data_IF_127090316522
#
_entry.id   IF_127090316522
#
_cell.length_a   1.000
_cell.length_b   1.000
_cell.length_c   1.000
_cell.angle_alpha   90.00
_cell.angle_beta   90.00
_cell.angle_gamma   90.00
#
_symmetry.space_group_name_H-M   'P 1'
#
loop_
_entity.id
_entity.type
_entity.pdbx_description
1 polymer ?
#
# COMPACT_ATOMS: atom_id res chain seq x y z
N UNK A 1 55.30 18.49 -24.34
CA UNK A 1 54.98 19.04 -25.60
C UNK A 1 54.50 18.08 -26.11
N UNK A 2 52.89 18.11 -26.36
CA UNK A 2 52.51 18.79 -27.31
C UNK A 2 52.25 17.93 -28.40
N UNK A 3 50.97 17.37 -28.80
CA UNK A 3 50.20 17.03 -30.13
C UNK A 3 49.06 17.41 -29.61
N UNK A 4 48.94 19.32 -30.60
CA UNK A 4 47.77 19.61 -31.11
C UNK A 4 47.14 18.94 -32.49
N UNK A 5 45.77 18.25 -32.23
CA UNK A 5 45.49 18.67 -33.76
C UNK A 5 43.82 19.40 -33.61
N UNK A 6 43.57 20.42 -34.85
CA UNK A 6 42.85 20.91 -35.34
C UNK A 6 41.70 20.65 -35.81
N UNK A 7 40.62 21.32 -36.06
CA UNK A 7 39.47 21.22 -36.35
C UNK A 7 38.33 22.67 -36.11
N UNK A 8 38.71 23.88 -36.73
CA UNK A 8 38.25 24.62 -38.37
C UNK A 8 36.43 25.15 -38.05
N UNK A 9 36.40 25.76 -37.85
CA UNK A 9 35.30 27.13 -37.68
C UNK A 9 34.88 26.93 -39.02
N UNK A 10 33.56 26.59 -38.86
CA UNK A 10 32.50 27.22 -40.38
C UNK A 10 31.57 27.99 -39.11
N UNK A 11 31.42 29.37 -40.11
CA UNK A 11 30.29 30.12 -39.12
C UNK A 11 29.82 30.26 -40.81
N UNK A 12 28.43 30.42 -40.70
CA UNK A 12 27.60 31.06 -41.24
C UNK A 12 26.54 31.51 -40.42
N UNK A 13 25.61 32.38 -41.36
CA UNK A 13 25.21 33.82 -40.23
C UNK A 13 23.61 33.51 -40.45
N UNK A 14 23.07 33.91 -39.41
CA UNK A 14 21.59 35.02 -39.41
C UNK A 14 20.11 34.06 -39.61
N UNK A 15 18.88 34.72 -39.16
CA UNK A 15 18.68 36.23 -38.88
C UNK A 15 17.56 36.22 -37.12
N UNK A 16 18.10 37.33 -36.81
CA UNK A 16 17.32 38.23 -35.79
C UNK A 16 16.24 37.90 -35.80
N UNK A 17 15.63 37.53 -34.71
CA UNK A 17 13.84 37.06 -34.19
C UNK A 17 13.88 37.16 -33.15
N UNK A 18 13.46 39.18 -32.59
CA UNK A 18 12.90 38.78 -31.46
C UNK A 18 11.92 38.83 -31.08
N UNK A 19 11.68 37.87 -29.72
CA UNK A 19 10.25 37.23 -29.18
C UNK A 19 10.23 36.39 -27.82
N UNK A 20 10.31 37.22 -26.88
CA UNK A 20 10.36 37.24 -25.66
C UNK A 20 9.86 36.21 -25.01
N UNK A 21 11.32 35.34 -23.96
CA UNK A 21 10.72 34.31 -23.19
C UNK A 21 10.83 34.65 -21.89
N UNK A 22 9.83 34.68 -21.18
CA UNK A 22 9.40 35.03 -19.85
C UNK A 22 10.66 34.42 -18.95
N UNK A 23 11.49 34.60 -18.91
CA UNK A 23 12.34 33.77 -17.66
C UNK A 23 12.05 33.41 -16.70
N UNK A 24 11.51 32.36 -16.37
CA UNK A 24 11.01 31.80 -15.16
C UNK A 24 12.53 31.29 -13.85
N UNK A 25 12.48 32.62 -13.30
CA UNK A 25 13.78 33.24 -12.29
C UNK A 25 13.76 31.42 -11.41
N UNK A 26 14.22 30.80 -11.85
CA UNK A 26 15.30 29.26 -10.49
C UNK A 26 15.26 30.20 -9.30
N UNK A 27 14.15 30.35 -8.35
CA UNK A 27 15.21 30.63 -7.06
C UNK A 27 15.46 30.09 -6.16
N UNK A 28 16.93 29.69 -5.85
CA UNK A 28 17.92 29.40 -4.89
C UNK A 28 17.18 29.08 -3.77
N UNK A 29 16.61 28.30 -3.41
CA UNK A 29 15.93 27.85 -1.82
C UNK A 29 17.16 27.44 -1.10
N UNK A 30 17.77 28.37 0.15
CA UNK A 30 18.61 27.82 0.99
C UNK A 30 17.84 27.87 2.14
N UNK A 31 16.57 27.79 2.98
CA UNK A 31 16.12 27.89 3.96
C UNK A 31 15.28 26.98 4.27
N UNK A 32 15.27 25.85 5.05
CA UNK A 32 14.28 24.86 5.74
C UNK A 32 13.33 25.07 5.08
N UNK A 33 13.40 24.16 3.56
CA UNK A 33 12.01 23.43 2.79
C UNK A 33 10.76 22.19 3.35
N UNK A 34 10.53 23.25 4.56
CA UNK A 34 9.29 22.52 6.00
C UNK A 34 8.28 22.78 5.83
N UNK A 35 6.82 22.28 5.92
CA UNK A 35 5.95 22.60 5.94
C UNK A 35 5.59 23.40 7.34
N UNK A 36 4.43 24.02 7.91
CA UNK A 36 4.04 24.47 9.14
C UNK A 36 3.61 23.44 10.13
N UNK A 37 3.57 23.12 10.99
CA UNK A 37 2.76 21.94 11.66
C UNK A 37 1.05 22.01 12.01
N UNK A 38 0.73 23.69 11.81
CA UNK A 38 -0.71 23.86 12.05
C UNK A 38 -0.87 24.50 10.63
N UNK A 39 -2.21 24.12 10.26
CA UNK A 39 -2.87 24.66 8.96
C UNK A 39 -2.91 26.21 9.12
N UNK A 40 -3.31 27.11 8.02
CA UNK A 40 -3.85 28.17 8.04
C UNK A 40 -5.07 27.78 7.67
N UNK A 41 -6.17 28.04 8.73
CA UNK A 41 -7.47 27.74 8.16
C UNK A 41 -8.07 29.09 7.80
N UNK A 42 -8.01 30.03 7.64
CA UNK A 42 -8.25 30.96 6.42
C UNK A 42 -7.98 31.63 5.28
N UNK A 43 -6.64 30.86 4.98
CA UNK A 43 -6.23 30.81 3.56
C UNK A 43 -7.19 29.65 2.63
N UNK A 44 -7.71 29.93 1.73
CA UNK A 44 -8.10 29.55 0.64
C UNK A 44 -7.20 28.97 -0.54
N UNK A 45 -6.75 27.71 -0.19
CA UNK A 45 -6.60 26.79 -1.47
C UNK A 45 -6.70 27.07 -2.70
N UNK A 46 -5.88 27.26 -4.13
CA UNK A 46 -5.77 27.13 -5.14
C UNK A 46 -6.28 26.03 -5.79
N UNK A 47 -6.93 26.06 -7.14
CA UNK A 47 -7.22 25.21 -7.53
C UNK A 47 -5.87 24.22 -8.68
N UNK A 48 -5.82 22.32 -8.11
CA UNK A 48 -4.74 22.13 -9.16
C UNK A 48 -5.50 21.06 -9.77
N UNK A 49 -6.39 20.86 -10.26
CA UNK A 49 -7.37 19.56 -11.24
C UNK A 49 -6.42 19.29 -12.26
N UNK A 50 -5.45 20.53 -12.79
CA UNK A 50 -4.74 20.61 -14.20
C UNK A 50 -4.07 20.08 -14.03
N UNK A 51 -2.75 19.25 -12.57
CA UNK A 51 -1.62 18.58 -12.67
C UNK A 51 -2.47 17.38 -12.26
N UNK A 52 -2.55 16.87 -14.02
CA UNK A 52 -3.02 15.11 -14.03
C UNK A 52 -1.69 14.22 -14.16
N UNK A 53 -0.46 14.51 -14.13
CA UNK A 53 0.53 13.22 -14.29
C UNK A 53 1.72 13.26 -12.97
N UNK A 54 1.46 13.87 -12.21
CA UNK A 54 3.09 13.78 -11.09
C UNK A 54 2.78 13.57 -9.53
N UNK A 55 1.63 14.10 -8.99
CA UNK A 55 0.98 13.93 -7.79
C UNK A 55 -0.79 14.30 -7.79
N UNK A 56 -1.47 13.80 -6.87
CA UNK A 56 -2.89 13.89 -6.79
C UNK A 56 -3.61 15.42 -6.43
N UNK A 57 -3.44 16.31 -7.16
CA UNK A 57 -4.70 17.83 -7.24
C UNK A 57 -4.93 18.08 -5.33
N UNK A 58 -5.48 17.20 -4.93
CA UNK A 58 -5.63 17.28 -3.85
C UNK A 58 -4.85 17.23 -2.86
N UNK A 59 -3.77 17.11 -2.76
CA UNK A 59 -2.76 16.95 -1.79
C UNK A 59 -2.02 18.05 -1.87
N UNK A 60 -1.56 18.94 -3.27
CA UNK A 60 -1.19 20.22 -3.58
C UNK A 60 -2.74 21.15 -2.93
N UNK A 61 -3.52 21.24 -2.89
CA UNK A 61 -4.66 22.17 -2.24
C UNK A 61 -4.30 21.71 -0.67
N UNK A 62 -4.10 20.75 0.11
CA UNK A 62 -4.17 19.92 1.37
C UNK A 62 -3.15 20.52 1.90
N UNK A 63 -1.85 20.15 1.38
CA UNK A 63 -0.55 20.78 1.94
C UNK A 63 -0.17 22.38 1.59
N UNK A 64 -1.06 23.41 0.49
CA UNK A 64 -1.07 24.68 0.79
C UNK A 64 -1.37 25.70 2.31
N UNK A 65 -2.44 24.74 2.44
CA UNK A 65 -2.63 25.40 4.19
C UNK A 65 -1.75 25.26 4.80
N UNK A 66 -0.61 24.58 5.06
CA UNK A 66 0.24 24.32 5.53
C UNK A 66 2.00 25.03 4.87
N UNK A 67 1.90 26.09 4.19
CA UNK A 67 2.89 26.66 3.81
C UNK A 67 3.44 27.81 5.10
N UNK A 68 4.61 27.82 4.81
CA UNK A 68 5.18 29.47 5.31
C UNK A 68 4.13 30.69 5.08
N UNK A 69 3.67 31.72 6.19
CA UNK A 69 3.28 32.62 5.53
C UNK A 69 3.68 33.35 4.01
N UNK A 70 5.33 33.42 4.17
CA UNK A 70 6.11 34.05 3.33
C UNK A 70 5.64 33.91 1.79
N UNK A 71 5.19 32.29 1.91
CA UNK A 71 5.09 31.52 0.38
C UNK A 71 3.51 31.92 -0.13
N UNK A 72 2.52 32.12 0.84
CA UNK A 72 0.88 31.81 1.45
C UNK A 72 0.49 32.69 0.17
N UNK A 73 1.40 34.02 0.36
CA UNK A 73 0.97 35.12 -0.74
C UNK A 73 1.83 35.31 -1.63
N UNK A 74 2.56 33.68 -2.29
CA UNK A 74 3.49 34.00 -3.79
C UNK A 74 1.85 33.57 -4.81
N UNK A 75 2.54 33.57 -5.95
CA UNK A 75 1.92 33.31 -6.79
C UNK A 75 1.50 31.33 -6.98
N UNK A 76 0.70 30.99 -7.36
CA UNK A 76 0.51 29.79 -7.88
C UNK A 76 1.63 28.31 -8.07
N UNK A 77 2.22 29.49 -9.25
CA UNK A 77 3.50 28.23 -9.80
C UNK A 77 4.80 28.26 -8.71
N UNK A 78 4.70 28.99 -8.23
CA UNK A 78 5.69 29.34 -6.91
C UNK A 78 5.01 28.46 -5.34
N UNK A 79 3.84 27.88 -5.14
CA UNK A 79 3.53 27.26 -4.51
C UNK A 79 3.75 26.06 -4.60
N UNK A 80 3.72 25.74 -5.51
CA UNK A 80 3.39 24.07 -6.72
C UNK A 80 5.00 24.21 -6.55
N UNK A 81 6.14 24.82 -7.18
CA UNK A 81 7.36 24.20 -7.01
C UNK A 81 7.80 23.79 -5.53
N UNK A 82 6.92 24.69 -4.58
CA UNK A 82 7.69 24.82 -3.55
C UNK A 82 7.30 23.53 -2.86
N UNK A 83 6.37 23.21 -2.71
CA UNK A 83 5.05 21.98 -2.35
C UNK A 83 5.94 20.60 -3.16
N UNK A 84 5.72 20.67 -4.35
CA UNK A 84 5.70 19.83 -4.95
C UNK A 84 8.07 19.57 -4.97
N UNK A 85 8.68 20.39 -4.47
CA UNK A 85 10.28 20.13 -4.40
C UNK A 85 10.44 19.01 -2.68
N UNK A 86 9.32 19.44 -1.81
CA UNK A 86 9.20 18.97 -0.50
C UNK A 86 8.66 17.34 -1.21
N UNK A 87 7.33 17.53 -1.67
CA UNK A 87 7.15 15.94 -2.29
C UNK A 87 8.37 15.11 -2.83
N UNK A 88 8.54 15.79 -3.77
CA UNK A 88 9.60 14.84 -4.38
C UNK A 88 11.01 14.49 -3.29
N UNK A 89 11.25 14.39 -2.31
CA UNK A 89 12.23 14.37 -0.77
C UNK A 89 11.79 13.24 -0.66
N UNK A 90 10.03 12.75 -0.33
CA UNK A 90 9.63 12.09 0.48
C UNK A 90 9.05 10.81 -0.51
N UNK A 91 8.81 11.04 -1.46
CA UNK A 91 8.54 9.92 -2.68
C UNK A 91 9.17 10.41 -3.93
N UNK A 92 10.70 10.23 -3.58
CA UNK A 92 11.45 9.60 -5.23
C UNK A 92 11.09 9.50 -6.66
N UNK A 93 11.32 9.75 -7.63
CA UNK A 93 11.20 8.75 -9.07
C UNK A 93 10.84 7.58 -8.69
N UNK A 94 11.90 6.97 -8.08
CA UNK A 94 12.05 5.31 -8.19
C UNK A 94 10.96 5.04 -7.67
N UNK A 95 10.45 5.26 -6.50
CA UNK A 95 9.08 4.80 -5.53
C UNK A 95 7.93 5.39 -6.29
N UNK A 96 7.90 6.27 -7.01
CA UNK A 96 6.62 6.61 -8.28
C UNK A 96 6.69 5.47 -9.21
N UNK A 97 7.80 5.37 -9.61
CA UNK A 97 7.84 4.52 -10.75
C UNK A 97 7.39 3.18 -10.98
N UNK A 98 7.96 2.59 -9.13
CA UNK A 98 7.83 1.48 -8.38
C UNK A 98 6.01 1.34 -8.29
N UNK A 99 5.46 1.73 -7.69
CA UNK A 99 3.97 2.42 -6.97
C UNK A 99 3.49 2.25 -8.37
N UNK A 100 3.74 2.72 -9.61
CA UNK A 100 2.72 2.61 -10.86
C UNK A 100 3.00 1.40 -11.42
N UNK A 101 4.08 0.54 -11.38
CA UNK A 101 4.32 -0.46 -11.91
C UNK A 101 3.64 -1.73 -11.11
N UNK A 102 3.34 -1.36 -9.60
CA UNK A 102 2.92 -2.25 -8.35
C UNK A 102 1.57 -2.22 -8.93
N UNK A 103 0.90 -1.07 -8.81
CA UNK A 103 -0.58 -0.72 -9.98
C UNK A 103 -0.46 -1.50 -11.45
N UNK A 104 -0.27 -1.06 -11.91
CA UNK A 104 -0.33 -2.03 -13.48
C UNK A 104 -0.16 -3.36 -13.38
N UNK A 105 0.96 -4.26 -12.49
CA UNK A 105 0.91 -5.45 -12.30
C UNK A 105 -0.36 -6.08 -10.92
N UNK A 106 -1.04 -5.54 -10.67
CA UNK A 106 -2.57 -6.00 -9.73
C UNK A 106 -3.14 -5.82 -10.45
N UNK A 107 -3.77 -4.84 -11.17
CA UNK A 107 -4.69 -4.96 -12.23
C UNK A 107 -4.70 -5.94 -13.63
N UNK A 108 -3.27 -6.01 -14.33
CA UNK A 108 -3.16 -7.21 -15.04
C UNK A 108 -3.97 -8.52 -14.18
N UNK A 109 -3.27 -8.59 -12.79
CA UNK A 109 -3.82 -10.21 -12.32
C UNK A 109 -5.73 -9.90 -12.01
N UNK A 110 -5.93 -8.71 -11.58
CA UNK A 110 -7.19 -8.83 -11.31
C UNK A 110 -8.28 -9.14 -12.49
N UNK A 111 -7.36 -8.90 -14.00
CA UNK A 111 -8.23 -8.32 -14.91
C UNK A 111 -8.14 -9.69 -15.68
N UNK A 112 -7.17 -11.09 -15.53
CA UNK A 112 -7.08 -11.74 -16.29
C UNK A 112 -7.23 -13.57 -15.96
N UNK A 113 -7.39 -13.00 -13.73
CA UNK A 113 -7.94 -14.01 -13.57
C UNK A 113 -8.67 -14.91 -13.09
N UNK A 114 -9.32 -15.69 -13.35
CA UNK A 114 -10.43 -16.13 -12.94
C UNK A 114 -10.84 -16.85 -12.27
N UNK A 115 -11.50 -16.48 -10.57
CA UNK A 115 -11.10 -16.94 -9.71
C UNK A 115 -12.11 -18.08 -9.71
N UNK A 116 -12.09 -18.86 -8.57
CA UNK A 116 -12.43 -20.06 -8.43
C UNK A 116 -13.83 -19.88 -7.42
N UNK A 117 -13.70 -19.22 -5.98
CA UNK A 117 -14.32 -18.86 -4.92
C UNK A 117 -14.94 -17.56 -5.28
N UNK A 118 -15.87 -16.68 -6.07
CA UNK A 118 -16.34 -15.69 -6.12
C UNK A 118 -16.63 -14.89 -4.59
N UNK A 119 -17.72 -15.58 -4.04
CA UNK A 119 -17.76 -15.49 -2.80
C UNK A 119 -16.66 -14.55 -1.53
N UNK A 120 -15.74 -15.48 -1.63
CA UNK A 120 -14.70 -15.16 -0.65
C UNK A 120 -13.98 -13.96 -1.29
N UNK A 121 -14.36 -13.12 -1.62
CA UNK A 121 -14.27 -11.77 -2.23
C UNK A 121 -14.97 -10.80 -1.57
N UNK A 122 -16.30 -11.53 -1.29
CA UNK A 122 -17.10 -10.87 -1.12
C UNK A 122 -17.23 -10.97 0.42
N UNK A 123 -17.25 -9.89 1.51
CA UNK A 123 -17.23 -10.02 2.90
C UNK A 123 -18.74 -10.47 2.76
N UNK A 124 -18.98 -11.90 3.39
CA UNK A 124 -20.52 -12.29 4.00
C UNK A 124 -19.68 -12.78 5.54
N UNK A 125 -19.85 -12.31 6.69
CA UNK A 125 -19.78 -12.54 7.81
C UNK A 125 -19.88 -13.74 8.82
N UNK A 126 -21.62 -14.32 7.95
CA UNK A 126 -22.08 -15.69 8.70
C UNK A 126 -21.35 -16.78 8.22
N UNK A 127 -21.12 -16.69 6.45
CA UNK A 127 -20.31 -17.84 6.07
C UNK A 127 -18.79 -17.50 6.43
N UNK A 128 -18.34 -16.74 6.92
CA UNK A 128 -16.91 -16.58 7.19
C UNK A 128 -16.51 -16.97 8.74
N UNK A 129 -17.35 -16.43 9.40
CA UNK A 129 -17.00 -16.57 11.47
C UNK A 129 -17.47 -17.14 11.74
N UNK A 130 -16.86 -17.66 13.03
CA UNK A 130 -17.66 -19.02 13.70
C UNK A 130 -18.63 -18.03 14.77
N UNK A 131 -19.96 -18.52 14.85
CA UNK A 131 -21.27 -18.22 15.68
C UNK A 131 -20.17 -17.33 16.75
N UNK A 132 -19.58 -17.75 17.24
CA UNK A 132 -19.16 -17.42 18.61
C UNK A 132 -18.27 -15.97 18.72
N UNK A 133 -17.56 -16.44 17.74
CA UNK A 133 -16.93 -15.03 16.97
C UNK A 133 -17.86 -13.85 16.93
N UNK A 134 -18.65 -13.63 15.52
CA UNK A 134 -19.73 -12.72 15.83
C UNK A 134 -20.84 -12.39 16.73
N UNK A 135 -21.17 -13.32 17.70
CA UNK A 135 -21.95 -12.67 18.72
C UNK A 135 -20.94 -11.62 19.54
N UNK A 136 -19.65 -12.08 19.77
CA UNK A 136 -18.40 -11.43 20.85
C UNK A 136 -18.26 -9.91 20.25
N UNK A 137 -18.37 -10.17 18.68
CA UNK A 137 -18.07 -8.77 18.04
C UNK A 137 -19.41 -7.94 17.67
N UNK A 138 -20.45 -8.34 18.05
CA UNK A 138 -22.18 -7.62 18.08
C UNK A 138 -22.13 -7.33 19.68
N UNK A 139 -21.83 -7.49 20.51
CA UNK A 139 -21.74 -7.12 22.26
C UNK A 139 -21.13 -6.00 22.07
N UNK A 140 -19.29 -6.24 21.65
CA UNK A 140 -18.62 -5.18 21.91
C UNK A 140 -18.09 -4.73 22.52
N UNK A 141 -17.79 -5.97 23.43
CA UNK A 141 -17.59 -5.46 25.64
C UNK A 141 -16.30 -6.39 25.61
N UNK A 142 -15.29 -5.72 26.09
CA UNK A 142 -14.37 -6.24 27.14
C UNK A 142 -14.87 -7.81 27.43
N UNK A 143 -15.59 -7.97 28.46
CA UNK A 143 -16.35 -9.60 28.64
C UNK A 143 -16.56 -10.50 27.50
N UNK A 144 -16.84 -9.96 26.68
CA UNK A 144 -17.67 -10.72 25.39
C UNK A 144 -16.63 -11.08 24.34
N UNK A 145 -15.69 -10.56 24.00
CA UNK A 145 -13.71 -10.69 23.70
C UNK A 145 -13.33 -11.67 24.59
N UNK A 146 -13.27 -11.31 25.78
CA UNK A 146 -12.44 -12.37 26.69
C UNK A 146 -12.63 -13.35 26.60
N UNK A 147 -14.50 -13.93 26.43
CA UNK A 147 -15.03 -15.15 26.50
C UNK A 147 -14.80 -15.88 25.47
N UNK A 148 -14.42 -15.06 24.50
CA UNK A 148 -13.92 -16.46 23.52
C UNK A 148 -12.49 -16.60 22.94
N UNK A 149 -11.60 -15.63 23.78
CA UNK A 149 -10.21 -15.67 23.97
C UNK A 149 -9.45 -15.98 24.84
N UNK A 150 -8.21 -16.59 24.71
CA UNK A 150 -7.46 -17.50 25.43
C UNK A 150 -6.26 -15.73 25.55
N UNK A 151 -5.35 -15.65 26.65
CA UNK A 151 -3.85 -15.09 26.27
C UNK A 151 -2.80 -15.99 26.85
N UNK A 152 -2.09 -16.67 25.96
CA UNK A 152 -0.51 -17.60 26.03
C UNK A 152 -0.09 -16.76 26.73
N UNK A 153 0.59 -15.85 26.18
CA UNK A 153 1.45 -14.80 26.40
C UNK A 153 1.10 -13.41 27.10
N UNK A 154 1.15 -12.58 27.47
CA UNK A 154 0.59 -11.41 27.97
C UNK A 154 1.06 -9.97 26.25
N UNK A 155 -0.42 -9.81 25.69
CA UNK A 155 -0.87 -9.37 25.05
C UNK A 155 -0.76 -9.77 23.66
N UNK A 156 -0.66 -11.10 23.91
CA UNK A 156 -1.05 -12.50 22.84
C UNK A 156 -2.41 -12.58 23.08
N UNK A 157 -3.14 -12.72 22.04
CA UNK A 157 -4.28 -13.21 21.74
C UNK A 157 -4.57 -14.33 21.39
N UNK A 158 -5.04 -15.71 21.21
CA UNK A 158 -5.49 -16.47 20.60
C UNK A 158 -7.21 -16.83 20.77
N UNK A 159 -7.74 -17.48 19.51
CA UNK A 159 -9.15 -17.25 19.55
C UNK A 159 -9.74 -18.07 18.08
N UNK A 160 -10.79 -18.66 18.12
CA UNK A 160 -11.48 -19.32 16.71
C UNK A 160 -12.13 -18.07 16.33
N UNK A 161 -12.10 -17.98 15.09
CA UNK A 161 -12.43 -16.85 13.91
C UNK A 161 -13.06 -17.20 13.02
N UNK A 162 -12.75 -18.06 11.86
CA UNK A 162 -13.12 -18.88 10.94
C UNK A 162 -13.59 -19.86 11.05
N UNK A 163 -14.51 -19.95 9.93
CA UNK A 163 -14.92 -20.92 9.25
C UNK A 163 -14.11 -22.16 9.47
N UNK A 164 -14.57 -23.79 9.32
CA UNK A 164 -13.13 -24.21 8.51
C UNK A 164 -13.72 -24.55 7.27
N UNK A 165 -15.10 -24.07 6.78
CA UNK A 165 -15.53 -23.97 5.00
C UNK A 165 -14.66 -22.86 4.11
N UNK A 166 -14.79 -21.58 5.04
CA UNK A 166 -13.97 -20.73 4.37
C UNK A 166 -13.02 -20.70 4.32
N UNK A 167 -12.02 -21.60 4.81
CA UNK A 167 -10.63 -21.48 5.26
C UNK A 167 -10.42 -22.87 3.76
N UNK A 168 -11.10 -23.86 4.06
CA UNK A 168 -10.82 -24.50 2.68
C UNK A 168 -11.17 -23.88 1.37
N UNK A 169 -12.36 -23.19 1.46
CA UNK A 169 -12.25 -22.06 0.24
C UNK A 169 -11.32 -21.50 -0.28
N UNK A 170 -10.59 -20.63 0.96
CA UNK A 170 -9.64 -19.59 0.76
C UNK A 170 -8.06 -20.47 0.24
N UNK A 171 -8.34 -21.77 1.06
CA UNK A 171 -6.90 -22.30 0.25
C UNK A 171 -6.98 -23.00 -0.89
N UNK A 172 -8.17 -23.58 -1.27
CA UNK A 172 -8.40 -24.07 -2.64
C UNK A 172 -8.52 -22.83 -3.81
N UNK A 173 -8.66 -21.75 -3.33
CA UNK A 173 -9.02 -20.34 -4.18
C UNK A 173 -7.23 -19.84 -4.70
N UNK A 174 -6.16 -19.63 -3.26
CA UNK A 174 -4.68 -19.80 -3.39
C UNK A 174 -4.07 -20.81 -4.32
N UNK A 175 -3.98 -22.05 -3.91
CA UNK A 175 -3.72 -22.79 -5.02
C UNK A 175 -4.12 -22.93 -6.17
N UNK A 176 -5.50 -22.54 -6.59
CA UNK A 176 -5.84 -22.21 -8.10
C UNK A 176 -5.39 -20.71 -8.59
N UNK A 177 -5.14 -20.03 -7.79
CA UNK A 177 -4.28 -19.15 -8.12
C UNK A 177 -2.89 -19.07 -8.55
N UNK A 178 -2.08 -19.75 -7.73
CA UNK A 178 -0.79 -20.36 -8.05
C UNK A 178 -0.50 -20.85 -8.86
N UNK A 179 -1.51 -22.00 -9.16
CA UNK A 179 -1.44 -22.33 -10.38
C UNK A 179 -1.86 -21.84 -12.14
N UNK A 180 -2.52 -21.04 -12.00
CA UNK A 180 -3.20 -19.79 -13.29
C UNK A 180 -1.92 -19.04 -13.61
N UNK A 181 -0.88 -18.46 -12.03
CA UNK A 181 0.72 -17.95 -12.70
C UNK A 181 1.27 -18.60 -12.96
N UNK A 182 1.31 -20.13 -12.60
CA UNK A 182 2.22 -20.85 -13.34
C UNK A 182 2.26 -20.89 -14.73
N UNK A 183 1.27 -21.51 -15.15
CA UNK A 183 0.86 -21.68 -16.62
C UNK A 183 0.49 -20.23 -17.29
N UNK A 184 0.56 -19.16 -16.84
CA UNK A 184 0.73 -17.86 -17.75
C UNK A 184 1.67 -17.31 -17.58
N UNK A 185 3.11 -17.82 -16.79
CA UNK A 185 4.46 -17.56 -16.44
C UNK A 185 4.54 -15.78 -15.79
N UNK A 186 3.38 -15.52 -15.32
CA UNK A 186 3.28 -14.43 -14.67
C UNK A 186 4.24 -14.56 -14.05
N UNK A 187 5.43 -13.62 -13.23
CA UNK A 187 6.43 -13.39 -12.12
C UNK A 187 5.59 -12.73 -11.33
N UNK A 188 4.89 -13.27 -9.96
CA UNK A 188 4.68 -12.76 -8.67
C UNK A 188 5.08 -12.45 -7.88
N UNK A 189 4.95 -11.25 -6.99
CA UNK A 189 5.46 -10.89 -5.58
C UNK A 189 5.30 -11.72 -4.60
N UNK A 190 5.96 -11.99 -3.77
CA UNK A 190 6.15 -13.40 -2.61
C UNK A 190 6.54 -12.29 -0.84
N UNK A 191 5.33 -13.32 -0.44
CA UNK A 191 5.83 -12.13 0.78
C UNK A 191 7.06 -11.97 1.46
N UNK A 192 7.96 -13.14 1.35
CA UNK A 192 8.80 -13.15 2.00
C UNK A 192 10.22 -13.50 1.30
N UNK A 193 10.99 -12.27 0.67
CA UNK A 193 12.47 -13.02 0.03
C UNK A 193 13.45 -13.92 0.32
N UNK A 194 13.22 -13.97 1.56
CA UNK A 194 14.19 -14.98 2.86
C UNK A 194 13.80 -16.38 2.95
N UNK A 195 12.56 -16.89 2.71
CA UNK A 195 12.10 -18.43 2.57
C UNK A 195 12.65 -19.29 1.58
N UNK A 196 13.45 -19.78 2.20
CA UNK A 196 14.45 -20.71 0.77
C UNK A 196 13.21 -21.39 0.18
N UNK A 197 12.16 -21.25 0.64
CA UNK A 197 10.94 -22.16 -0.28
C UNK A 197 10.09 -21.49 -0.65
N UNK A 198 9.80 -20.78 -2.29
CA UNK A 198 9.52 -19.64 -3.03
C UNK A 198 7.80 -19.59 -2.73
N UNK A 199 7.25 -19.95 -1.82
CA UNK A 199 5.90 -20.43 -1.42
C UNK A 199 5.05 -19.67 -0.67
N UNK A 200 3.77 -19.16 -1.11
CA UNK A 200 2.80 -17.56 -0.51
C UNK A 200 2.56 -16.84 -1.50
N UNK A 201 1.31 -16.48 -1.02
CA UNK A 201 0.46 -15.15 -2.12
C UNK A 201 0.57 -14.27 -1.28
N UNK A 202 0.31 -13.18 -2.15
CA UNK A 202 -0.16 -11.34 -1.24
C UNK A 202 -1.04 -11.75 -1.78
N UNK A 203 -2.56 -11.82 -0.75
CA UNK A 203 -3.86 -11.99 -0.94
C UNK A 203 -4.50 -10.36 -1.68
N UNK A 204 -3.66 -9.45 -1.43
CA UNK A 204 -3.96 -7.96 -2.15
C UNK A 204 -3.47 -7.91 -3.23
N UNK A 205 -2.95 -8.90 -4.14
CA UNK A 205 -2.33 -8.52 -5.58
C UNK A 205 -3.26 -9.23 -6.25
N UNK A 206 -4.55 -10.01 -5.87
CA UNK A 206 -5.63 -10.69 -6.73
C UNK A 206 -6.75 -10.59 -5.84
N UNK A 207 -7.20 -9.20 -5.68
CA UNK A 207 -8.37 -8.54 -5.20
C UNK A 207 -9.25 -8.54 -4.38
N UNK A 208 -8.46 -9.22 -2.93
CA UNK A 208 -8.61 -9.65 -1.47
C UNK A 208 -8.83 -8.01 -0.91
N UNK A 209 -8.09 -6.78 -1.68
CA UNK A 209 -8.12 -5.57 -0.49
C UNK A 209 -9.41 -5.08 0.13
N UNK A 210 -10.05 -5.14 -0.85
CA UNK A 210 -11.57 -4.34 -0.09
C UNK A 210 -12.16 -5.20 0.75
N UNK A 211 -11.99 -6.70 0.69
CA UNK A 211 -12.78 -7.27 1.65
C UNK A 211 -11.72 -7.46 3.19
N UNK A 212 -10.43 -7.48 2.72
CA UNK A 212 -9.86 -7.21 3.93
C UNK A 212 -9.50 -5.45 4.70
N UNK A 213 -9.96 -4.51 3.75
CA UNK A 213 -10.22 -3.18 4.26
C UNK A 213 -11.43 -3.46 5.57
N UNK A 214 -12.76 -4.28 4.72
CA UNK A 214 -13.84 -4.13 5.73
C UNK A 214 -13.29 -5.30 6.79
N UNK A 215 -12.48 -6.36 6.70
CA UNK A 215 -12.56 -7.39 7.85
C UNK A 215 -11.74 -6.72 8.83
N UNK A 216 -10.86 -5.33 9.09
CA UNK A 216 -9.84 -4.88 9.25
C UNK A 216 -10.42 -3.68 10.76
N UNK A 217 -11.74 -3.02 9.26
CA UNK A 217 -12.38 -1.50 10.45
C UNK A 217 -13.48 -2.69 10.90
N UNK A 218 -14.42 -3.55 10.59
CA UNK A 218 -15.27 -4.03 11.21
C UNK A 218 -15.32 -5.24 12.41
N UNK A 219 -14.62 -5.41 12.18
CA UNK A 219 -13.68 -6.93 12.65
C UNK A 219 -12.71 -6.65 13.78
N UNK A 220 -11.55 -6.77 13.69
CA UNK A 220 -10.32 -6.36 14.12
C UNK A 220 -10.19 -5.11 14.98
N UNK A 221 -10.64 -4.16 14.37
CA UNK A 221 -10.48 -2.52 14.75
C UNK A 221 -10.93 -2.82 16.24
N UNK A 222 -12.55 -3.14 16.63
CA UNK A 222 -13.09 -3.26 17.95
C UNK A 222 -12.07 -3.72 18.47
N UNK A 223 -11.71 -5.18 18.60
CA UNK A 223 -11.26 -5.86 19.40
C UNK A 223 -9.99 -5.24 19.57
N UNK A 224 -9.00 -4.66 19.00
CA UNK A 224 -7.72 -4.06 19.05
C UNK A 224 -7.80 -2.71 19.87
N UNK A 225 -9.11 -1.80 19.86
CA UNK A 225 -9.49 -0.72 20.54
C UNK A 225 -9.67 -1.35 21.95
N UNK A 226 -9.73 -2.46 22.40
CA UNK A 226 -10.13 -2.59 23.79
C UNK A 226 -8.92 -3.29 24.50
N UNK A 227 -8.07 -4.18 23.73
CA UNK A 227 -7.11 -4.70 24.11
C UNK A 227 -5.58 -4.08 23.79
N UNK A 228 -5.63 -3.18 22.80
CA UNK A 228 -4.10 -2.43 22.70
C UNK A 228 -4.48 -0.77 22.19
N UNK A 229 -5.34 -0.02 23.68
CA UNK A 229 -5.67 1.56 23.60
C UNK A 229 -4.43 2.22 23.26
N UNK A 230 -3.42 1.95 24.45
CA UNK A 230 -1.91 2.46 24.19
C UNK A 230 -1.12 2.39 22.83
N UNK A 231 -1.48 1.24 21.75
CA UNK A 231 -0.67 1.42 20.85
C UNK A 231 -1.69 1.89 19.33
N UNK A 232 -2.47 2.59 19.41
CA UNK A 232 -3.31 2.94 18.32
C UNK A 232 -4.71 1.99 18.02
N UNK A 233 -5.24 1.24 18.69
CA UNK A 233 -6.04 0.05 18.62
C UNK A 233 -7.24 0.32 17.45
N UNK A 234 -7.37 2.12 17.93
CA UNK A 234 -8.59 2.39 17.26
C UNK A 234 -8.28 3.24 16.25
N UNK A 235 -6.99 3.37 15.76
CA UNK A 235 -6.79 3.63 14.04
C UNK A 235 -5.96 3.13 13.35
N UNK A 236 -6.50 1.66 13.07
CA UNK A 236 -5.56 0.77 11.89
C UNK A 236 -6.32 1.66 10.79
N UNK A 237 -4.68 1.42 10.21
CA UNK A 237 -5.28 1.86 8.46
C UNK A 237 -4.00 1.57 7.35
N UNK A 238 -3.85 0.52 7.80
CA UNK A 238 -2.95 0.05 6.86
C UNK A 238 -3.27 -1.60 7.22
N UNK A 239 -3.37 -2.72 5.84
CA UNK A 239 -3.29 -3.89 6.45
C UNK A 239 -2.10 -4.42 5.17
N UNK A 240 -1.46 -6.06 5.71
CA UNK A 240 -0.48 -6.72 4.48
C UNK A 240 -1.51 -7.83 4.52
N UNK A 241 -1.98 -8.78 3.74
CA UNK A 241 -2.58 -9.74 3.52
C UNK A 241 -1.98 -10.95 3.02
N UNK A 242 -1.10 -11.90 3.60
CA UNK A 242 -0.72 -13.37 2.76
C UNK A 242 -1.22 -14.63 3.39
N UNK A 243 -0.45 -15.51 2.67
CA UNK A 243 -0.45 -16.93 2.66
C UNK A 243 0.44 -17.27 2.71
N UNK A 244 1.11 -18.30 3.28
CA UNK A 244 2.40 -18.83 3.84
C UNK A 244 2.06 -20.43 4.23
N UNK A 245 2.24 -21.35 2.90
CA UNK A 245 3.00 -22.98 3.43
C UNK A 245 4.09 -23.00 4.10
N UNK A 246 3.94 -24.08 4.83
CA UNK A 246 4.95 -24.57 5.27
C UNK A 246 4.55 -26.14 5.29
N UNK A 247 5.76 -26.54 4.54
CA UNK A 247 5.84 -28.05 4.58
C UNK A 247 7.24 -28.42 5.08
N UNK A 248 7.35 -29.60 5.97
CA UNK A 248 8.69 -30.22 6.67
C UNK A 248 8.43 -31.02 5.28
N UNK A 249 9.99 -31.12 4.89
CA UNK A 249 11.08 -31.34 3.44
C UNK A 249 9.88 -31.52 2.17
N UNK A 250 10.02 -30.38 0.91
CA UNK A 250 9.58 -30.73 0.05
C UNK A 250 10.59 -31.25 -1.38
N UNK A 251 12.00 -31.25 -0.55
CA UNK A 251 13.02 -31.75 -0.81
C UNK A 251 13.05 -33.23 -0.85
N UNK A 252 12.53 -34.61 -0.71
CA UNK A 252 12.31 -35.71 -0.98
C UNK A 252 11.38 -35.75 -1.62
N UNK A 253 10.91 -36.08 -2.97
CA UNK A 253 10.62 -37.42 -3.42
C UNK A 253 10.01 -38.68 -2.66
N UNK A 254 8.81 -38.83 -2.15
CA UNK A 254 8.28 -40.06 -1.88
C UNK A 254 8.65 -40.30 -0.33
N UNK A 255 7.29 -40.24 0.47
CA UNK A 255 6.71 -40.73 1.30
C UNK A 255 5.64 -40.52 2.12
N UNK A 256 4.78 -40.76 2.44
CA UNK A 256 3.70 -40.96 3.45
C UNK A 256 2.97 -39.64 3.92
N UNK A 257 1.67 -39.07 3.64
CA UNK A 257 0.76 -38.46 4.01
C UNK A 257 1.11 -37.35 5.37
N UNK A 258 1.76 -36.59 5.71
CA UNK A 258 1.67 -35.75 6.53
C UNK A 258 1.74 -34.43 6.08
N UNK A 259 0.45 -33.66 7.00
CA UNK A 259 -0.42 -32.46 6.43
C UNK A 259 0.44 -31.07 6.47
N UNK A 260 -0.03 -30.76 4.87
CA UNK A 260 0.87 -29.71 4.41
C UNK A 260 -0.39 -28.66 5.74
N UNK A 261 0.81 -27.68 6.46
CA UNK A 261 -0.11 -26.32 7.38
C UNK A 261 0.07 -24.99 6.31
N UNK A 262 -0.74 -24.76 6.42
CA UNK A 262 -1.23 -23.17 5.41
C UNK A 262 -1.29 -22.08 6.80
N UNK A 263 -0.51 -20.97 6.80
CA UNK A 263 -1.27 -19.98 7.44
C UNK A 263 -1.83 -18.92 7.16
N UNK A 264 -2.88 -18.53 7.08
CA UNK A 264 -3.43 -16.96 7.16
C UNK A 264 -2.49 -16.74 7.97
N UNK A 265 -1.78 -15.53 7.30
CA UNK A 265 -1.36 -14.36 8.07
C UNK A 265 -1.35 -12.82 7.38
N UNK A 266 -1.86 -12.26 8.61
CA UNK A 266 -2.49 -10.65 8.36
C UNK A 266 -0.98 -9.89 9.25
N UNK A 267 -0.69 -8.97 7.88
CA UNK A 267 0.56 -8.11 8.99
C UNK A 267 -0.37 -7.15 9.01
N UNK A 268 -0.85 -6.42 10.11
CA UNK A 268 -1.46 -4.80 10.72
C UNK A 268 -0.81 -4.39 11.02
N UNK A 269 -0.57 -2.92 9.93
CA UNK A 269 0.06 -1.91 11.08
C UNK A 269 -0.91 -0.14 11.10
N UNK A 270 -0.31 -0.02 12.18
CA UNK A 270 -0.30 1.50 12.08
C UNK A 270 0.92 2.53 11.57
N UNK A 271 -0.09 3.05 10.24
CA UNK A 271 0.79 4.27 9.46
C UNK A 271 0.53 5.13 10.57
N UNK A 272 1.90 5.89 11.49
CA UNK A 272 2.28 6.76 12.42
C UNK A 272 2.42 8.19 10.69
#
# INVERSE_FOLDING_TARGET
MSSQNQNRSLEQAGPSGSGGQVGVRVVNWSGSDRLCISPKRDHKPENYDDLQFEFNPNIFASLEHYLPPHMLNLSRDVKLHYIRNILLRYLPENDRIWIQKLREYRLKIILNYPPLHKEIFTMDAESFFVPSFLRAIKENTEASFRSIMAEPCKGVYTFEMLQPQFCKKLMSEVDHFERWVHGTKLRIMRPNAMNKNKHGVILDDFAFEAMLDRFMCDFIQPISRVFYPELGGSSLDSHHGFVVEYGINKDVELAGSQGQKAYLKFRILVKM
#
